data_IF_772621382274
#
_entry.id   IF_772621382274
#
_cell.length_a   1.000
_cell.length_b   1.000
_cell.length_c   1.000
_cell.angle_alpha   90.00
_cell.angle_beta   90.00
_cell.angle_gamma   90.00
#
_symmetry.space_group_name_H-M   'P 1'
#
loop_
_entity.id
_entity.type
_entity.pdbx_description
1 polymer ?
#
# COMPACT_ATOMS: atom_id res chain seq x y z
N UNK A 1 -2.78 6.15 -9.59
CA UNK A 1 -3.55 6.16 -8.53
C UNK A 1 -4.77 5.35 -8.75
N UNK A 2 -5.77 5.64 -9.72
CA UNK A 2 -7.12 5.23 -10.33
C UNK A 2 -6.87 3.60 -9.56
N UNK A 3 -5.85 2.38 -10.33
CA UNK A 3 -5.89 1.49 -10.51
C UNK A 3 -5.90 0.79 -9.21
N UNK A 4 -4.50 1.65 -8.36
CA UNK A 4 -4.17 1.39 -7.03
C UNK A 4 -5.72 0.94 -5.78
N UNK A 5 -6.54 2.14 -5.63
CA UNK A 5 -7.73 2.43 -5.33
C UNK A 5 -8.73 1.21 -5.52
N UNK A 6 -8.89 0.74 -6.67
CA UNK A 6 -9.48 -0.30 -6.91
C UNK A 6 -9.19 -1.43 -6.60
N UNK A 7 -8.05 -1.91 -6.89
CA UNK A 7 -7.47 -3.23 -5.93
C UNK A 7 -7.53 -2.66 -4.31
N UNK A 8 -7.21 -2.34 -3.72
CA UNK A 8 -7.66 -1.78 -2.45
C UNK A 8 -8.76 -1.71 -2.50
N UNK A 9 -10.04 -1.58 -2.69
CA UNK A 9 -11.58 -2.23 -2.69
C UNK A 9 -11.77 -3.54 -2.52
N UNK A 10 -11.12 -4.12 -3.93
CA UNK A 10 -11.28 -5.54 -3.88
C UNK A 10 -10.53 -6.16 -3.19
N UNK A 11 -9.58 -5.77 -2.60
CA UNK A 11 -9.06 -6.74 -1.61
C UNK A 11 -10.00 -6.84 -0.24
N UNK A 12 -10.15 -5.86 0.07
CA UNK A 12 -11.22 -5.62 1.38
C UNK A 12 -12.75 -6.54 1.31
N UNK A 13 -13.54 -6.69 -0.10
CA UNK A 13 -14.51 -6.97 -0.81
C UNK A 13 -14.02 -8.92 -0.48
N UNK A 14 -12.77 -9.01 -1.37
CA UNK A 14 -12.66 -10.57 -1.39
C UNK A 14 -12.00 -10.96 -0.30
N UNK A 15 -11.35 -10.31 1.20
CA UNK A 15 -10.86 -10.68 1.96
C UNK A 15 -9.69 -10.98 1.50
N UNK A 16 -8.80 -10.16 0.81
CA UNK A 16 -7.19 -10.79 0.40
C UNK A 16 -6.44 -9.56 1.05
N UNK A 17 -5.17 -10.40 1.08
CA UNK A 17 -3.82 -9.19 1.62
C UNK A 17 -3.56 -8.77 0.42
N UNK A 18 -3.35 -7.45 0.31
CA UNK A 18 -2.71 -6.38 -0.55
C UNK A 18 -1.40 -5.95 0.05
N UNK A 19 -0.58 -6.27 -0.54
CA UNK A 19 0.88 -5.30 -0.70
C UNK A 19 1.43 -4.54 -1.84
N UNK A 20 1.22 -3.48 -1.39
CA UNK A 20 1.40 -1.98 -2.35
C UNK A 20 3.18 -1.72 -2.42
N UNK A 21 3.82 -1.82 -3.53
CA UNK A 21 5.09 -1.11 -3.67
C UNK A 21 4.48 0.19 -4.56
N UNK A 22 5.36 1.31 -3.83
CA UNK A 22 5.27 2.45 -5.02
C UNK A 22 5.52 3.75 -4.54
N UNK A 23 5.96 4.43 -4.91
CA UNK A 23 6.75 5.62 -4.96
C UNK A 23 5.60 7.12 -4.29
N UNK A 24 4.00 6.54 -4.37
CA UNK A 24 3.14 7.22 -4.42
C UNK A 24 2.91 7.48 -3.29
N UNK A 25 2.93 8.72 -2.57
CA UNK A 25 2.85 9.04 -1.14
C UNK A 25 1.20 9.50 -0.56
N UNK A 26 0.60 9.66 -1.49
CA UNK A 26 -0.85 9.83 -2.07
C UNK A 26 -1.64 8.27 -1.81
N UNK A 27 -0.99 7.53 -2.74
CA UNK A 27 -1.46 6.19 -2.80
C UNK A 27 -1.09 5.44 -1.43
N UNK A 28 -0.03 5.55 -0.88
CA UNK A 28 0.55 4.78 -0.06
C UNK A 28 -0.41 5.01 1.56
N UNK A 29 -0.66 6.76 1.61
CA UNK A 29 -1.33 6.92 2.69
C UNK A 29 -2.67 6.61 2.86
N UNK A 30 -2.96 5.97 1.76
CA UNK A 30 -4.34 4.99 1.76
C UNK A 30 -4.88 3.60 2.19
N UNK A 31 -3.67 3.09 2.63
CA UNK A 31 -3.36 1.59 3.37
C UNK A 31 -3.09 1.78 5.05
N UNK A 32 -3.69 1.03 5.69
CA UNK A 32 -3.83 1.32 6.85
C UNK A 32 -1.97 1.06 7.49
N UNK A 33 -1.21 -0.16 7.34
CA UNK A 33 0.08 -0.26 7.62
C UNK A 33 0.99 0.53 6.78
N UNK A 34 2.31 1.17 6.67
CA UNK A 34 2.81 1.60 6.05
C UNK A 34 4.56 1.53 6.55
N UNK A 35 5.37 1.22 5.50
CA UNK A 35 6.72 1.15 6.14
C UNK A 35 7.47 2.04 4.98
N UNK A 36 8.61 2.00 5.20
CA UNK A 36 10.00 2.63 3.90
C UNK A 36 11.23 1.75 4.18
N UNK A 37 11.69 1.74 2.78
CA UNK A 37 12.51 0.99 2.52
C UNK A 37 13.60 1.69 2.46
N UNK A 38 15.12 2.04 3.44
CA UNK A 38 15.64 2.64 3.36
C UNK A 38 17.22 2.37 3.64
N UNK A 39 17.55 2.32 2.86
CA UNK A 39 19.72 1.78 2.65
C UNK A 39 19.14 -0.03 2.95
N UNK A 40 18.19 -0.42 1.90
CA UNK A 40 17.92 -2.01 1.87
C UNK A 40 17.18 -2.57 3.34
N UNK A 41 17.00 -1.60 3.89
CA UNK A 41 16.05 -2.07 5.30
C UNK A 41 14.88 -1.35 5.50
N UNK A 42 13.58 -2.29 5.67
CA UNK A 42 12.29 -1.92 6.06
C UNK A 42 11.85 -0.92 7.53
N UNK A 43 11.69 0.04 7.47
CA UNK A 43 11.38 0.83 9.07
C UNK A 43 9.99 1.19 8.40
N UNK A 44 9.15 1.01 9.79
CA UNK A 44 8.01 1.04 9.93
C UNK A 44 7.87 2.92 10.29
N UNK A 45 7.00 3.21 9.56
CA UNK A 45 6.29 4.35 9.48
C UNK A 45 4.96 5.11 10.47
#
# INVERSE_FOLDING_TARGET
>A
DAIGSLLLELSRDVGSILICVTHSTDLASRFPRRAELRDGRLTTL
#
